data_IF_752143305102
#
_entry.id   IF_752143305102
#
_cell.length_a   1.000
_cell.length_b   1.000
_cell.length_c   1.000
_cell.angle_alpha   90.00
_cell.angle_beta   90.00
_cell.angle_gamma   90.00
#
_symmetry.space_group_name_H-M   'P 1'
#
loop_
_entity.id
_entity.type
_entity.pdbx_description
1 polymer ?
#
# COMPACT_ATOMS: atom_id res chain seq x y z
N UNK A 1 -8.84 1.72 11.87
CA UNK A 1 -9.11 0.85 10.78
C UNK A 1 -7.60 1.17 9.57
N UNK A 2 -7.07 0.39 9.08
CA UNK A 2 -6.01 0.52 8.07
C UNK A 2 -6.54 1.18 6.42
N UNK A 3 -7.97 0.75 6.62
CA UNK A 3 -8.51 1.17 5.10
C UNK A 3 -9.88 1.73 5.35
N UNK A 4 -10.33 2.62 4.41
CA UNK A 4 -11.82 3.33 4.25
C UNK A 4 -12.34 3.31 2.96
N UNK A 5 -13.42 2.73 3.07
CA UNK A 5 -14.09 2.98 1.46
C UNK A 5 -15.21 4.16 1.23
N UNK A 6 -14.64 4.25 0.04
CA UNK A 6 -15.78 5.62 -0.35
C UNK A 6 -15.98 5.17 -1.67
N UNK A 7 -17.54 5.19 -1.85
CA UNK A 7 -17.99 5.37 -3.50
C UNK A 7 -17.15 4.15 -4.18
N UNK A 8 -16.26 4.94 -5.41
CA UNK A 8 -15.63 3.98 -5.64
C UNK A 8 -13.99 3.70 -5.53
N UNK A 9 -14.00 4.26 -4.56
CA UNK A 9 -12.76 4.79 -4.15
C UNK A 9 -11.99 4.20 -2.70
N UNK A 10 -10.66 3.24 -2.49
CA UNK A 10 -10.04 2.76 -1.49
C UNK A 10 -9.41 3.84 -0.84
N UNK A 11 -9.29 3.97 0.30
CA UNK A 11 -8.58 5.19 1.01
C UNK A 11 -7.22 4.26 2.20
N UNK A 12 -6.06 3.91 1.78
CA UNK A 12 -5.14 3.18 2.90
C UNK A 12 -4.26 3.65 3.40
N UNK A 13 -4.36 3.66 4.71
CA UNK A 13 -3.32 3.99 5.87
C UNK A 13 -1.99 3.20 5.37
N UNK A 14 -0.69 2.88 5.25
CA UNK A 14 0.24 2.05 5.21
C UNK A 14 1.52 2.30 6.12
N UNK A 15 2.01 1.61 6.81
CA UNK A 15 3.63 1.57 7.73
C UNK A 15 4.75 1.08 6.55
N UNK A 16 5.59 1.47 5.90
CA UNK A 16 6.18 0.83 4.89
C UNK A 16 7.73 1.10 5.48
N UNK A 17 8.45 -0.35 5.21
CA UNK A 17 9.66 -0.49 5.46
C UNK A 17 10.65 -0.99 4.23
N UNK A 18 11.47 0.32 3.69
CA UNK A 18 12.13 -0.17 3.05
C UNK A 18 13.36 -1.45 3.18
N UNK A 19 14.21 -1.91 1.70
CA UNK A 19 15.73 -2.64 2.31
C UNK A 19 15.23 -3.65 2.88
N UNK A 20 14.08 -4.36 2.35
CA UNK A 20 13.96 -5.90 3.09
C UNK A 20 14.19 -6.89 2.15
N UNK A 21 14.43 -8.15 1.92
CA UNK A 21 14.79 -9.29 1.57
C UNK A 21 13.62 -9.51 0.08
N UNK A 22 12.55 -9.19 0.76
CA UNK A 22 11.33 -9.59 -0.21
C UNK A 22 9.84 -8.37 0.30
N UNK A 23 9.47 -7.86 -1.14
CA UNK A 23 8.04 -7.10 -0.76
C UNK A 23 7.02 -7.90 -0.34
N UNK A 24 6.56 -8.24 1.15
CA UNK A 24 5.55 -8.31 1.47
C UNK A 24 4.39 -7.63 2.14
N UNK A 25 3.32 -8.36 2.79
CA UNK A 25 2.15 -7.48 3.46
C UNK A 25 2.49 -8.64 4.94
N UNK A 26 3.10 -7.62 5.76
CA UNK A 26 3.56 -7.88 7.26
C UNK A 26 2.37 -8.43 8.34
N UNK A 27 1.41 -7.56 8.27
CA UNK A 27 0.29 -7.11 9.23
C UNK A 27 -0.08 -5.81 9.58
N UNK A 28 -0.08 -6.02 10.89
CA UNK A 28 -1.29 -4.00 11.01
C UNK A 28 0.16 -3.84 12.00
N UNK A 29 0.08 -2.12 11.94
CA UNK A 29 1.04 -1.60 12.85
C UNK A 29 0.37 -0.42 13.39
N UNK A 30 -0.71 -0.20 14.36
CA UNK A 30 -1.51 0.68 14.80
C UNK A 30 -2.61 0.36 13.82
N UNK A 31 -2.76 1.86 12.83
CA UNK A 31 -4.09 2.17 12.37
C UNK A 31 -3.44 1.61 11.00
N UNK A 32 -2.09 1.76 10.54
CA UNK A 32 -1.96 1.17 9.60
C UNK A 32 -1.24 -0.29 8.78
N UNK A 33 -1.33 -0.58 7.61
CA UNK A 33 -1.24 -1.94 7.49
C UNK A 33 0.66 -2.14 7.18
N UNK A 34 1.37 -2.62 7.86
CA UNK A 34 2.72 -3.10 7.49
C UNK A 34 3.21 -3.70 6.40
N UNK A 35 3.73 -3.21 5.33
CA UNK A 35 4.47 -3.57 3.99
C UNK A 35 5.97 -3.07 4.19
N UNK A 36 6.94 -4.34 4.11
CA UNK A 36 8.19 -4.82 3.87
C UNK A 36 8.50 -4.34 2.18
N UNK A 37 9.15 -3.76 1.93
CA UNK A 37 9.60 -3.46 -0.08
C UNK A 37 10.65 -3.97 0.35
N UNK A 38 11.48 -4.24 -1.26
CA UNK A 38 12.67 -4.80 -1.29
C UNK A 38 13.27 -3.25 -2.19
N UNK A 39 13.13 -2.61 -1.93
CA UNK A 39 12.99 -1.29 -2.73
C UNK A 39 14.35 -0.73 -1.93
N UNK A 40 15.17 0.44 -2.30
CA UNK A 40 16.77 0.52 -1.57
C UNK A 40 15.84 1.94 -0.96
N UNK A 41 16.12 2.36 0.89
CA UNK A 41 15.83 3.97 0.76
C UNK A 41 16.47 5.01 0.13
N UNK A 42 15.93 4.77 -0.96
CA UNK A 42 16.33 6.39 -2.27
C UNK A 42 15.29 7.10 -2.35
N UNK A 43 15.23 8.62 -2.29
CA UNK A 43 14.29 9.13 -2.66
C UNK A 43 13.36 8.56 -3.81
N UNK A 44 12.45 8.74 -3.86
CA UNK A 44 11.06 8.01 -5.52
C UNK A 44 11.19 6.88 -5.20
N UNK A 45 11.95 5.79 -5.46
CA UNK A 45 12.26 4.97 -5.83
C UNK A 45 11.52 4.03 -4.63
N UNK A 46 11.30 4.14 -3.03
CA UNK A 46 10.35 3.29 -2.68
C UNK A 46 9.13 3.22 -2.86
N UNK A 47 8.32 4.72 -2.88
CA UNK A 47 7.42 5.25 -3.43
C UNK A 47 6.49 4.52 -4.64
N UNK A 48 7.81 4.85 -5.50
CA UNK A 48 7.54 4.08 -6.84
C UNK A 48 7.20 2.10 -6.84
N UNK A 49 7.95 1.46 -6.01
CA UNK A 49 7.64 -0.12 -5.73
C UNK A 49 6.41 -0.14 -4.98
N UNK A 50 6.03 1.36 -4.20
CA UNK A 50 4.43 0.93 -3.17
C UNK A 50 3.44 0.71 -4.36
N UNK A 51 3.75 2.11 -4.97
CA UNK A 51 2.60 2.12 -5.74
C UNK A 51 2.20 0.75 -6.65
N UNK A 52 3.43 0.38 -7.55
CA UNK A 52 3.18 -0.53 -8.01
C UNK A 52 2.51 -1.87 -7.40
N UNK A 53 3.21 -2.32 -6.36
CA UNK A 53 3.05 -3.11 -5.30
C UNK A 53 1.22 -3.09 -5.27
N UNK A 54 0.99 -2.24 -4.64
CA UNK A 54 -0.67 -1.61 -4.58
C UNK A 54 -1.91 -1.58 -5.69
N UNK A 55 -1.14 -1.50 -6.45
CA UNK A 55 -1.55 -1.43 -8.25
C UNK A 55 -1.88 -3.09 -8.26
N UNK A 56 -0.91 -4.19 -7.58
CA UNK A 56 -1.27 -5.33 -8.10
C UNK A 56 -2.03 -6.00 -7.11
N UNK A 57 -2.15 -5.33 -6.17
CA UNK A 57 -2.76 -6.23 -4.84
C UNK A 57 -4.44 -6.00 -5.35
N UNK A 58 -4.95 -4.80 -5.56
CA UNK A 58 -5.92 -4.26 -5.80
C UNK A 58 -6.23 -4.63 -7.24
N UNK A 59 -5.87 -5.55 -8.41
CA UNK A 59 -5.67 -5.89 -9.71
C UNK A 59 -6.02 -4.56 -10.14
N UNK A 60 -5.97 -3.50 -10.42
CA UNK A 60 -5.86 -1.56 -11.40
C UNK A 60 -4.62 -1.45 -12.09
N UNK A 61 -4.60 -0.71 -13.06
CA UNK A 61 -3.11 0.19 -13.66
C UNK A 61 -2.78 1.17 -12.26
N UNK A 62 -1.55 0.91 -12.36
CA UNK A 62 -0.72 2.30 -11.62
C UNK A 62 -1.47 3.21 -11.80
N UNK A 63 -2.16 3.87 -12.78
CA UNK A 63 -2.75 5.18 -12.83
C UNK A 63 -3.97 5.46 -11.69
N UNK A 64 -4.70 4.11 -11.55
CA UNK A 64 -5.75 4.60 -10.27
C UNK A 64 -5.02 4.41 -9.23
N UNK A 65 -3.55 4.45 -8.28
CA UNK A 65 -3.13 4.24 -7.22
C UNK A 65 -2.47 5.70 -7.39
N UNK A 66 -2.58 6.36 -6.36
CA UNK A 66 -2.22 7.79 -5.96
C UNK A 66 -1.93 7.72 -4.52
N UNK A 67 -0.82 8.58 -4.30
CA UNK A 67 0.11 8.76 -2.71
C UNK A 67 -0.81 10.08 -2.63
N UNK A 68 -1.31 10.08 -1.44
CA UNK A 68 -2.07 11.52 -0.78
C UNK A 68 -0.97 11.88 -0.28
N UNK A 69 -0.42 11.52 0.67
CA UNK A 69 0.41 11.82 2.01
C UNK A 69 1.71 10.79 2.38
N UNK A 70 2.77 11.23 2.77
CA UNK A 70 3.87 10.56 3.09
C UNK A 70 4.56 10.35 2.41
N UNK A 71 5.23 11.10 1.16
CA UNK A 71 5.88 10.79 0.05
C UNK A 71 7.07 10.62 0.76
N UNK A 72 7.61 11.15 1.92
CA UNK A 72 9.18 11.19 2.55
C UNK A 72 8.83 10.62 3.93
N UNK A 73 8.08 10.18 3.88
CA UNK A 73 7.35 9.44 5.49
C UNK A 73 7.26 7.72 5.24
N UNK A 74 7.82 7.46 6.35
CA UNK A 74 7.57 5.76 6.26
C UNK A 74 5.59 5.28 6.18
N UNK A 75 5.13 6.09 7.13
CA UNK A 75 3.51 6.49 7.03
C UNK A 75 3.18 6.80 5.79
N UNK A 76 2.36 6.39 4.93
CA UNK A 76 1.93 6.76 3.89
C UNK A 76 0.23 6.64 3.49
N UNK A 77 -0.47 7.40 3.16
CA UNK A 77 -1.69 7.35 2.78
C UNK A 77 -2.16 7.24 1.12
N UNK A 78 -2.60 6.11 0.71
CA UNK A 78 -2.58 6.23 -0.67
C UNK A 78 -4.42 6.19 -0.81
N UNK A 79 -4.67 6.40 -2.38
CA UNK A 79 -6.13 6.55 -2.74
C UNK A 79 -6.25 5.57 -3.61
N UNK A 80 -6.37 4.13 -3.91
CA UNK A 80 -6.91 3.39 -4.88
C UNK A 80 -8.57 3.42 -5.50
N UNK A 81 -8.42 3.94 -6.64
CA UNK A 81 -10.05 3.71 -7.52
C UNK A 81 -10.32 3.32 -8.47
N UNK A 82 -11.62 2.31 -8.12
CA UNK A 82 -12.64 1.21 -9.15
C UNK A 82 -11.65 -0.11 -9.05
N UNK A 83 -11.13 -0.41 -7.63
CA UNK A 83 -10.92 -1.48 -7.23
C UNK A 83 -12.22 -2.58 -6.82
N UNK A 84 -12.55 -3.74 -7.55
CA UNK A 84 -13.60 -4.58 -6.94
C UNK A 84 -12.56 -5.43 -5.93
N UNK A 85 -11.56 -5.59 -5.17
CA UNK A 85 -10.75 -6.32 -4.62
C UNK A 85 -10.91 -5.96 -2.67
N UNK A 86 -11.81 -6.70 -2.07
CA UNK A 86 -12.08 -6.02 -0.92
C UNK A 86 -10.77 -6.40 0.22
N UNK A 87 -10.23 -5.01 0.99
CA UNK A 87 -9.23 -5.15 1.33
C UNK A 87 -8.54 -5.87 2.17
N UNK A 88 -9.78 -6.09 3.01
CA UNK A 88 -9.69 -7.16 4.04
C UNK A 88 -8.84 -8.28 3.76
N UNK A 89 -9.30 -9.00 2.61
CA UNK A 89 -9.06 -9.93 2.43
C UNK A 89 -7.49 -9.98 2.04
N UNK A 90 -6.72 -8.99 1.50
CA UNK A 90 -4.96 -8.77 1.92
C UNK A 90 -4.71 -9.59 2.54
N UNK A 91 -5.37 -9.50 3.82
CA UNK A 91 -4.68 -9.97 5.17
C UNK A 91 -4.90 -11.47 5.09
N UNK A 92 -6.04 -11.95 4.83
CA UNK A 92 -6.35 -13.41 4.93
C UNK A 92 -5.36 -13.90 3.85
N UNK A 93 -4.99 -13.71 2.67
CA UNK A 93 -4.45 -14.63 1.99
C UNK A 93 -2.80 -14.88 2.34
N UNK A 94 -2.26 -14.35 3.81
CA UNK A 94 -0.95 -14.50 3.97
C UNK A 94 -1.61 -16.23 4.78
N UNK A 95 -2.30 -16.72 5.01
CA UNK A 95 -2.61 -17.84 5.79
C UNK A 95 -1.98 -18.76 5.15
#
# INVERSE_FOLDING_TARGET
>A
MWYTQENHSIIVNLYVQPGAKCTEIVGLHGDALKIRLTSRPIDGCANEALLKYIAQLFEVPLRQVKLMQGDKSRQKKLVITGSNIEPCLLLKTKV
#
